data_IF_523635731457
#
_entry.id   IF_523635731457
#
_cell.length_a   1.000
_cell.length_b   1.000
_cell.length_c   1.000
_cell.angle_alpha   90.00
_cell.angle_beta   90.00
_cell.angle_gamma   90.00
#
_symmetry.space_group_name_H-M   'P 1'
#
loop_
_entity.id
_entity.type
_entity.pdbx_description
1 polymer ?
#
# COMPACT_ATOMS: atom_id res chain seq x y z
N UNK A 1 -27.70 -5.90 -7.85
CA UNK A 1 -27.72 -5.30 -9.15
C UNK A 1 -26.55 -6.58 -9.62
N UNK A 2 -27.22 -7.83 -10.77
CA UNK A 2 -26.30 -8.76 -11.24
C UNK A 2 -25.15 -8.05 -12.04
N UNK A 3 -23.45 -8.51 -11.73
CA UNK A 3 -22.37 -7.69 -12.41
C UNK A 3 -22.18 -8.25 -13.59
N UNK A 4 -21.50 -6.99 -13.96
CA UNK A 4 -21.39 -7.16 -15.55
C UNK A 4 -20.47 -7.94 -15.98
N UNK A 5 -20.11 -8.69 -17.50
CA UNK A 5 -19.22 -9.44 -17.66
C UNK A 5 -18.23 -9.33 -17.53
N UNK A 6 -17.28 -8.07 -17.67
CA UNK A 6 -15.65 -7.52 -17.27
C UNK A 6 -15.86 -7.87 -15.49
N UNK A 7 -16.56 -7.58 -14.86
CA UNK A 7 -16.57 -7.49 -13.31
C UNK A 7 -16.65 -9.00 -12.80
N UNK A 8 -17.48 -10.07 -13.95
CA UNK A 8 -17.53 -11.09 -13.41
C UNK A 8 -15.88 -12.03 -14.02
N UNK A 9 -15.26 -11.40 -14.83
CA UNK A 9 -13.57 -11.68 -15.52
C UNK A 9 -13.10 -11.50 -13.97
N UNK A 10 -12.78 -10.08 -13.61
CA UNK A 10 -12.06 -9.97 -12.57
C UNK A 10 -12.52 -10.75 -11.10
N UNK A 11 -13.50 -10.60 -11.22
CA UNK A 11 -14.16 -11.58 -9.47
C UNK A 11 -13.36 -13.41 -9.74
N UNK A 12 -13.32 -13.64 -10.81
CA UNK A 12 -12.88 -15.14 -11.53
C UNK A 12 -11.17 -14.80 -11.51
N UNK A 13 -10.38 -13.81 -11.69
CA UNK A 13 -8.93 -12.95 -11.58
C UNK A 13 -8.44 -13.75 -10.41
N UNK A 14 -9.52 -12.48 -9.38
CA UNK A 14 -8.92 -12.89 -8.01
C UNK A 14 -9.26 -13.64 -7.19
N UNK A 15 -9.93 -14.90 -7.64
CA UNK A 15 -9.93 -15.67 -7.17
C UNK A 15 -9.21 -16.86 -7.32
N UNK A 16 -8.78 -17.11 -8.45
CA UNK A 16 -7.68 -17.21 -9.25
C UNK A 16 -6.53 -17.42 -8.62
N UNK A 17 -5.86 -16.33 -8.24
CA UNK A 17 -4.58 -15.37 -7.74
C UNK A 17 -4.43 -15.60 -6.45
N UNK A 18 -5.74 -15.28 -5.19
CA UNK A 18 -5.76 -15.64 -4.26
C UNK A 18 -5.14 -17.19 -3.86
N UNK A 19 -6.20 -17.94 -4.84
CA UNK A 19 -5.88 -19.49 -4.49
C UNK A 19 -4.42 -19.82 -4.95
N UNK A 20 -3.87 -19.20 -5.76
CA UNK A 20 -2.72 -19.61 -5.67
C UNK A 20 -1.71 -19.20 -5.26
N UNK A 21 -2.11 -17.82 -4.83
CA UNK A 21 -1.00 -17.74 -3.46
C UNK A 21 -1.60 -17.79 -2.10
N UNK A 22 -2.16 -18.81 -2.17
CA UNK A 22 -3.39 -19.31 -0.89
C UNK A 22 -3.06 -18.01 0.55
N UNK A 23 -3.96 -17.46 0.12
CA UNK A 23 -4.77 -16.30 1.14
C UNK A 23 -6.21 -16.44 0.50
N UNK A 24 -6.89 -16.17 1.62
CA UNK A 24 -8.19 -15.98 1.43
C UNK A 24 -8.78 -14.53 0.41
N UNK A 25 -9.52 -14.60 -0.77
CA UNK A 25 -10.01 -13.72 -1.76
C UNK A 25 -10.16 -12.46 -0.89
N UNK A 26 -9.94 -11.69 -1.63
CA UNK A 26 -10.22 -10.50 -1.31
C UNK A 26 -11.47 -9.87 -2.02
N UNK A 27 -12.12 -9.06 -1.01
CA UNK A 27 -13.50 -8.52 -1.65
C UNK A 27 -13.02 -7.54 -2.86
N UNK A 28 -14.28 -7.90 -3.72
CA UNK A 28 -13.94 -6.48 -5.03
C UNK A 28 -14.42 -5.52 -4.81
N UNK A 29 -14.01 -4.33 -5.15
CA UNK A 29 -15.63 -3.05 -4.94
C UNK A 29 -14.95 -2.19 -6.23
N UNK A 30 -16.16 -2.71 -7.47
CA UNK A 30 -16.46 -1.06 -7.85
C UNK A 30 -16.45 -0.17 -8.08
N UNK A 31 -16.03 1.18 -8.42
CA UNK A 31 -15.73 2.05 -8.34
C UNK A 31 -15.94 3.25 -9.62
N UNK A 32 -16.59 4.07 -9.28
CA UNK A 32 -16.79 5.09 -10.52
C UNK A 32 -15.50 5.79 -11.17
N UNK A 33 -15.18 6.70 -10.02
CA UNK A 33 -13.14 7.09 -9.88
C UNK A 33 -12.45 6.97 -8.84
N UNK A 34 -11.59 6.88 -8.92
CA UNK A 34 -10.45 6.48 -8.03
C UNK A 34 -9.11 7.22 -8.44
N UNK A 35 -8.03 6.93 -8.11
CA UNK A 35 -6.91 7.23 -8.66
C UNK A 35 -5.94 5.61 -9.14
N UNK A 36 -6.64 5.08 -9.77
CA UNK A 36 -6.18 3.68 -9.77
C UNK A 36 -6.88 2.61 -9.22
N UNK A 37 -6.34 1.55 -9.42
CA UNK A 37 -6.61 0.16 -8.45
C UNK A 37 -5.89 0.05 -7.00
N UNK A 38 -6.60 -0.16 -6.26
CA UNK A 38 -6.09 -0.45 -4.54
C UNK A 38 -6.59 -1.46 -3.74
N UNK A 39 -5.79 -1.89 -2.95
CA UNK A 39 -5.66 -3.06 -2.08
C UNK A 39 -5.94 -2.27 -0.46
N UNK A 40 -6.97 -2.24 -0.24
CA UNK A 40 -7.20 -1.67 1.27
C UNK A 40 -7.42 -3.33 2.16
N UNK A 41 -5.67 -3.28 3.13
CA UNK A 41 -5.79 -4.30 3.89
C UNK A 41 -6.73 -4.48 5.54
N UNK A 42 -7.61 -2.87 5.28
CA UNK A 42 -8.20 -3.24 6.53
C UNK A 42 -9.62 -3.94 6.68
N UNK A 43 -9.93 -3.99 5.15
CA UNK A 43 -11.21 -4.25 5.01
C UNK A 43 -11.00 -5.67 3.87
N UNK A 44 -9.73 -5.52 3.77
CA UNK A 44 -9.33 -7.14 2.58
C UNK A 44 -9.84 -7.10 1.62
N UNK A 45 -10.19 -5.73 0.96
CA UNK A 45 -10.62 -4.97 -0.31
C UNK A 45 -9.95 -4.83 -1.08
N UNK A 46 -10.03 -5.25 -2.76
CA UNK A 46 -9.25 -4.51 -3.82
C UNK A 46 -10.43 -3.64 -4.59
N UNK A 47 -10.00 -2.27 -4.55
CA UNK A 47 -11.04 -1.39 -5.38
C UNK A 47 -10.78 -1.15 -6.88
N UNK A 48 -11.27 -1.20 -7.95
CA UNK A 48 -11.47 -1.39 -9.49
C UNK A 48 -12.03 -0.40 -9.52
N UNK A 49 -11.19 0.60 -10.27
CA UNK A 49 -12.45 1.33 -11.18
C UNK A 49 -11.94 1.24 -12.35
N UNK A 50 -13.54 2.04 -13.73
CA UNK A 50 -13.83 1.94 -14.52
C UNK A 50 -12.60 1.91 -15.80
N UNK A 51 -11.36 2.53 -15.10
CA UNK A 51 -10.11 2.76 -16.26
C UNK A 51 -9.26 1.59 -16.17
N UNK A 52 -9.50 1.18 -15.03
CA UNK A 52 -8.81 -0.37 -14.77
C UNK A 52 -9.16 -1.41 -15.75
N UNK A 53 -10.63 -1.59 -15.52
CA UNK A 53 -11.54 -2.31 -15.98
C UNK A 53 -12.01 -2.26 -17.79
N UNK A 54 -11.03 -1.21 -18.11
CA UNK A 54 -10.78 -1.06 -19.77
C UNK A 54 -9.73 -0.98 -20.30
N UNK A 55 -8.69 -1.59 -19.37
CA UNK A 55 -7.16 -1.97 -19.89
C UNK A 55 -7.50 -3.14 -20.75
N UNK A 56 -6.69 -2.95 -21.81
CA UNK A 56 -6.00 -4.78 -22.19
C UNK A 56 -6.10 -5.76 -21.30
N UNK A 57 -6.29 -7.43 -22.02
CA UNK A 57 -6.58 -8.14 -20.81
C UNK A 57 -4.63 -8.41 -20.24
N UNK A 58 -3.53 -8.72 -21.12
CA UNK A 58 -3.00 -8.92 -20.82
C UNK A 58 -2.23 -7.57 -19.30
N UNK A 59 -2.68 -6.67 -19.72
CA UNK A 59 -2.43 -5.76 -18.33
C UNK A 59 -3.02 -5.73 -17.47
N UNK A 60 -4.27 -5.75 -17.30
CA UNK A 60 -5.78 -6.20 -16.37
C UNK A 60 -5.14 -7.22 -15.75
N UNK A 61 -5.38 -8.54 -16.29
CA UNK A 61 -3.73 -9.33 -15.63
C UNK A 61 -3.17 -9.46 -15.08
N UNK A 62 -2.14 -8.33 -14.83
CA UNK A 62 -0.95 -8.05 -13.99
C UNK A 62 -1.16 -7.41 -13.15
N UNK A 63 -1.97 -6.52 -13.21
CA UNK A 63 -2.85 -5.22 -12.05
C UNK A 63 -3.49 -6.09 -11.18
N UNK A 64 -4.40 -7.13 -11.63
CA UNK A 64 -4.75 -7.80 -10.71
C UNK A 64 -4.29 -8.75 -9.67
N UNK A 65 -3.32 -9.43 -10.48
CA UNK A 65 -2.84 -10.72 -9.74
C UNK A 65 -1.37 -8.98 -8.56
N UNK A 66 -1.24 -8.58 -8.65
CA UNK A 66 -0.27 -7.42 -8.05
C UNK A 66 -1.66 -6.48 -6.85
N UNK A 67 -2.24 -6.33 -6.90
CA UNK A 67 -3.21 -6.19 -6.04
C UNK A 67 -3.85 -7.39 -5.26
N UNK A 68 -4.09 -8.70 -5.72
CA UNK A 68 -4.06 -9.88 -4.52
C UNK A 68 -2.85 -10.25 -4.16
N UNK A 69 -1.26 -9.48 -4.55
CA UNK A 69 -0.40 -9.35 -4.01
C UNK A 69 0.00 -9.01 -2.48
N UNK A 70 -0.71 -8.04 -2.69
CA UNK A 70 -1.04 -7.03 -1.25
C UNK A 70 -1.89 -7.61 -0.09
N UNK A 71 -2.93 -8.70 -0.80
CA UNK A 71 -3.23 -9.51 0.26
C UNK A 71 -2.39 -10.26 0.97
N UNK A 72 -1.50 -10.85 0.45
CA UNK A 72 -0.28 -11.88 1.40
C UNK A 72 0.59 -11.25 2.72
N UNK A 73 0.55 -9.80 2.35
CA UNK A 73 1.12 -8.80 3.10
C UNK A 73 -0.14 -8.03 4.15
N UNK A 74 -1.27 -8.50 4.23
CA UNK A 74 -2.15 -8.23 5.15
C UNK A 74 -1.83 -7.51 6.46
N UNK A 75 -0.98 -8.92 6.94
CA UNK A 75 -0.80 -8.63 8.38
C UNK A 75 0.22 -7.36 8.71
N UNK A 76 1.30 -7.68 7.90
CA UNK A 76 2.31 -6.48 8.18
C UNK A 76 1.74 -5.01 7.73
N UNK A 77 0.77 -5.11 7.00
CA UNK A 77 0.08 -3.73 6.60
C UNK A 77 -0.64 -3.09 8.09
N UNK A 78 -1.42 -4.32 8.63
CA UNK A 78 -1.89 -3.89 9.53
C UNK A 78 -1.50 -3.82 11.08
N UNK A 79 -0.35 -4.42 10.79
CA UNK A 79 0.85 -3.78 11.80
C UNK A 79 1.14 -2.67 11.94
N UNK A 80 1.66 -2.34 10.61
CA UNK A 80 2.46 -1.11 11.03
C UNK A 80 1.18 -0.19 10.57
N UNK A 81 0.02 -0.26 10.42
CA UNK A 81 -1.12 1.04 10.62
C UNK A 81 -1.18 1.43 12.24
N UNK A 82 -1.16 -0.48 12.83
CA UNK A 82 -1.79 -0.16 14.07
C UNK A 82 -0.62 0.33 15.11
N UNK A 83 0.57 -0.35 14.89
CA UNK A 83 1.81 0.56 15.75
C UNK A 83 2.13 2.35 15.21
N UNK A 84 1.23 2.59 13.66
CA UNK A 84 1.37 4.20 13.95
C UNK A 84 0.09 4.91 14.62
N UNK A 85 -0.79 4.20 14.60
CA UNK A 85 -1.83 4.40 15.13
C UNK A 85 -1.33 4.73 16.91
N UNK A 86 -0.76 4.08 17.00
CA UNK A 86 -0.66 3.79 18.45
C UNK A 86 0.33 5.25 18.87
N UNK A 87 1.41 4.77 18.01
CA UNK A 87 2.17 5.83 18.27
C UNK A 87 2.24 7.59 17.60
N UNK A 88 1.49 7.89 16.92
CA UNK A 88 0.69 9.41 16.98
C UNK A 88 -0.51 9.16 18.07
N UNK A 89 -1.29 8.48 18.30
CA UNK A 89 -2.07 8.39 19.75
C UNK A 89 -1.20 8.95 21.25
N UNK A 90 -0.08 7.85 21.53
CA UNK A 90 1.04 8.01 22.09
C UNK A 90 1.83 9.89 22.35
N UNK A 91 2.23 10.47 21.07
CA UNK A 91 2.44 11.76 20.81
C UNK A 91 1.34 12.52 20.86
N UNK A 92 0.67 12.16 20.97
CA UNK A 92 -0.77 13.23 21.22
C UNK A 92 -0.74 13.19 22.59
N UNK A 93 -0.89 12.00 23.08
CA UNK A 93 -1.36 11.92 24.58
C UNK A 93 -0.47 12.69 25.68
N UNK A 94 0.86 12.77 25.37
CA UNK A 94 1.83 13.15 26.44
C UNK A 94 1.50 14.43 26.43
N UNK A 95 1.40 15.24 25.47
CA UNK A 95 1.20 17.01 25.83
C UNK A 95 0.17 17.31 26.49
N UNK A 96 -1.30 16.50 26.58
CA UNK A 96 -2.68 16.60 26.84
C UNK A 96 -2.13 16.33 28.50
N UNK A 97 -1.34 15.09 28.65
CA UNK A 97 -1.39 14.70 30.06
C UNK A 97 -0.77 15.82 30.73
N UNK A 98 0.77 16.28 30.43
CA UNK A 98 1.22 17.19 30.83
C UNK A 98 0.60 18.30 31.20
N UNK A 99 0.25 19.09 30.36
CA UNK A 99 -0.95 20.35 30.36
C UNK A 99 -1.69 19.99 31.76
N UNK A 100 -2.41 18.55 31.69
CA UNK A 100 -3.74 18.79 32.58
C UNK A 100 -3.03 18.66 34.20
N UNK A 101 -1.89 18.21 33.84
CA UNK A 101 -1.07 18.07 35.01
C UNK A 101 -0.54 19.44 35.83
N UNK A 102 -0.13 20.33 35.14
CA UNK A 102 0.41 21.73 35.67
C UNK A 102 -0.55 22.33 36.39
N UNK A 103 -0.55 22.59 36.98
CA UNK A 103 -1.32 23.36 38.28
C UNK A 103 -0.67 24.41 38.87
N UNK A 104 -1.13 26.00 37.70
CA UNK A 104 -1.11 27.07 38.21
C UNK A 104 0.64 27.43 37.95
N UNK A 105 1.23 26.57 36.84
CA UNK A 105 2.76 26.73 36.52
C UNK A 105 2.67 27.96 35.79
N UNK A 106 3.68 28.62 35.97
CA UNK A 106 4.40 29.77 35.50
C UNK A 106 4.87 29.52 34.09
N UNK A 107 4.11 30.55 33.17
CA UNK A 107 4.36 30.56 31.53
C UNK A 107 5.38 29.79 31.36
N UNK A 108 6.80 30.08 31.78
CA UNK A 108 8.04 29.36 31.15
C UNK A 108 7.70 27.95 31.71
N UNK A 109 7.44 27.63 32.30
CA UNK A 109 7.42 25.99 32.57
C UNK A 109 6.49 25.34 32.07
N UNK A 110 5.47 25.65 31.06
CA UNK A 110 4.71 25.05 30.35
C UNK A 110 5.13 25.56 28.50
N UNK A 111 5.78 27.06 28.45
CA UNK A 111 6.51 26.96 27.34
C UNK A 111 7.79 26.26 26.56
N UNK A 112 8.62 25.74 27.49
CA UNK A 112 10.18 25.42 26.99
C UNK A 112 9.71 23.89 26.87
N UNK A 113 8.86 23.16 27.44
CA UNK A 113 8.97 21.60 27.13
C UNK A 113 7.73 21.59 25.88
N UNK A 114 7.02 22.62 25.93
CA UNK A 114 6.03 22.81 24.30
C UNK A 114 6.81 23.02 23.41
N UNK A 115 7.69 23.86 23.49
CA UNK A 115 8.79 23.49 22.37
C UNK A 115 9.50 22.92 21.82
N UNK A 116 10.19 22.24 22.80
CA UNK A 116 11.14 20.50 22.81
C UNK A 116 10.21 19.51 22.16
N UNK A 117 8.74 20.03 22.92
CA UNK A 117 7.73 18.82 22.22
C UNK A 117 7.83 19.13 20.73
N UNK A 118 7.13 19.88 19.87
CA UNK A 118 6.80 20.57 18.71
C UNK A 118 7.97 20.13 17.81
N UNK A 119 9.36 21.02 18.30
CA UNK A 119 10.72 19.97 17.70
C UNK A 119 10.69 18.55 17.61
N UNK A 120 10.80 17.86 18.75
CA UNK A 120 10.63 16.57 18.53
C UNK A 120 9.42 15.59 17.69
N UNK A 121 8.12 16.54 17.56
CA UNK A 121 7.20 16.33 16.51
C UNK A 121 7.58 16.57 15.35
N UNK A 122 8.39 17.03 14.74
CA UNK A 122 8.96 17.44 13.53
C UNK A 122 9.90 16.36 13.36
N UNK A 123 10.83 16.37 13.82
CA UNK A 123 12.07 15.05 13.72
C UNK A 123 11.50 14.09 13.64
N UNK A 124 10.69 13.67 14.32
CA UNK A 124 9.75 12.51 14.44
C UNK A 124 9.04 11.95 13.34
N UNK A 125 8.34 12.95 12.80
CA UNK A 125 7.69 12.79 11.69
C UNK A 125 8.30 12.69 10.31
N UNK A 126 9.57 13.49 10.52
CA UNK A 126 10.28 13.30 9.07
C UNK A 126 10.68 11.87 9.26
N UNK A 127 11.85 11.20 10.09
CA UNK A 127 12.11 9.92 10.03
C UNK A 127 10.53 9.19 10.02
N UNK A 128 9.71 9.40 10.57
CA UNK A 128 8.16 8.48 10.38
C UNK A 128 7.72 8.35 8.70
N UNK A 129 8.52 9.50 8.11
CA UNK A 129 7.61 9.30 6.69
C UNK A 129 9.04 8.84 5.67
N UNK A 130 9.81 8.47 5.84
CA UNK A 130 11.35 8.27 5.51
C UNK A 130 11.33 6.58 5.34
N UNK A 131 10.93 6.08 7.00
CA UNK A 131 10.63 4.83 6.98
C UNK A 131 9.38 4.24 6.24
N UNK A 132 8.58 5.06 6.54
CA UNK A 132 7.17 4.94 5.88
C UNK A 132 7.24 4.46 4.66
N UNK A 133 8.10 5.20 3.81
CA UNK A 133 8.31 5.08 2.13
C UNK A 133 9.35 3.75 1.78
N UNK A 134 9.99 3.64 3.12
CA UNK A 134 11.14 2.82 2.18
C UNK A 134 10.14 1.14 2.26
N UNK A 135 8.98 0.88 3.65
CA UNK A 135 7.97 0.02 3.90
C UNK A 135 6.98 -0.25 2.68
N UNK A 136 7.07 0.83 2.48
CA UNK A 136 5.68 1.21 1.29
C UNK A 136 6.68 0.63 -0.18
N UNK A 137 8.02 1.01 -0.34
CA UNK A 137 8.56 0.59 -1.28
C UNK A 137 8.58 -1.18 -1.11
N UNK A 138 9.16 -1.57 -0.19
CA UNK A 138 9.09 -3.13 -0.32
C UNK A 138 7.89 -3.69 -0.20
N UNK A 139 6.90 -3.29 0.06
CA UNK A 139 5.40 -3.83 0.08
C UNK A 139 5.13 -3.88 -1.73
N UNK A 140 5.41 -2.95 -2.17
CA UNK A 140 5.57 -3.00 -3.70
C UNK A 140 5.97 -4.10 -4.39
N UNK A 141 7.09 -3.64 -4.13
CA UNK A 141 8.44 -4.80 -4.56
C UNK A 141 7.91 -6.50 -4.20
N UNK A 142 7.54 -6.57 -3.19
CA UNK A 142 6.99 -7.85 -3.18
C UNK A 142 5.77 -8.20 -4.00
N UNK A 143 4.49 -7.07 -4.19
CA UNK A 143 3.61 -7.44 -4.85
C UNK A 143 3.34 -7.96 -6.27
N UNK A 144 4.60 -6.70 -6.58
CA UNK A 144 5.32 -6.88 -7.99
C UNK A 144 6.07 -8.24 -8.48
N UNK A 145 6.65 -8.69 -7.19
CA UNK A 145 7.20 -9.98 -7.21
C UNK A 145 6.47 -11.75 -7.21
N UNK A 146 4.89 -11.26 -6.41
CA UNK A 146 3.98 -12.07 -6.41
C UNK A 146 2.93 -11.98 -7.86
N UNK A 147 3.18 -11.13 -8.70
CA UNK A 147 2.43 -10.61 -9.97
C UNK A 147 3.02 -11.52 -10.88
N UNK A 148 4.46 -11.59 -10.96
CA UNK A 148 5.51 -12.19 -11.85
C UNK A 148 4.94 -13.71 -11.64
N UNK A 149 4.99 -14.04 -10.23
CA UNK A 149 5.09 -15.55 -10.09
C UNK A 149 3.78 -16.30 -10.27
N UNK A 150 2.80 -15.26 -10.63
CA UNK A 150 1.20 -15.88 -11.19
C UNK A 150 1.53 -15.60 -12.81
N UNK A 151 1.92 -14.84 -13.48
CA UNK A 151 1.80 -13.74 -14.58
C UNK A 151 2.66 -14.72 -15.59
N UNK A 152 4.12 -14.97 -14.94
CA UNK A 152 5.28 -14.81 -15.93
C UNK A 152 6.60 -13.24 -15.34
N UNK A 153 7.64 -13.62 -15.49
CA UNK A 153 8.16 -12.09 -14.79
C UNK A 153 8.21 -11.69 -16.04
N UNK A 154 8.35 -12.01 -17.58
CA UNK A 154 8.55 -11.40 -18.57
C UNK A 154 7.43 -10.24 -18.68
N UNK A 155 5.89 -11.15 -18.29
CA UNK A 155 5.13 -10.22 -18.52
C UNK A 155 4.37 -9.05 -17.94
N UNK A 156 5.36 -9.72 -16.19
CA UNK A 156 5.24 -8.58 -15.38
C UNK A 156 5.91 -7.46 -15.22
N UNK A 157 7.21 -7.69 -16.52
CA UNK A 157 8.40 -6.73 -16.99
C UNK A 157 7.31 -5.92 -18.16
N UNK A 158 7.15 -6.27 -18.80
CA UNK A 158 6.71 -5.50 -20.33
C UNK A 158 5.16 -4.94 -19.22
N UNK A 159 4.41 -5.36 -18.23
CA UNK A 159 3.50 -4.04 -18.03
C UNK A 159 4.22 -3.12 -17.24
N UNK A 160 5.08 -3.35 -16.16
CA UNK A 160 5.88 -2.08 -15.80
C UNK A 160 6.37 -1.52 -16.91
N UNK A 161 6.86 -1.53 -17.53
CA UNK A 161 7.95 -0.70 -18.54
C UNK A 161 6.42 0.12 -19.33
N UNK A 162 5.56 -0.26 -19.92
CA UNK A 162 4.08 0.29 -20.07
C UNK A 162 3.73 1.63 -19.13
N UNK A 163 4.03 0.65 -17.94
CA UNK A 163 3.15 1.80 -16.77
C UNK A 163 4.16 3.15 -16.81
N UNK A 164 5.33 2.65 -16.34
CA UNK A 164 7.02 3.57 -16.09
C UNK A 164 6.84 4.53 -17.60
N UNK A 165 5.89 4.28 -18.58
CA UNK A 165 6.09 5.04 -19.74
C UNK A 165 5.29 6.42 -19.88
N UNK A 166 3.98 5.87 -18.86
CA UNK A 166 3.22 6.81 -18.23
C UNK A 166 3.42 8.19 -17.00
N UNK A 167 4.73 7.64 -16.28
CA UNK A 167 5.20 7.90 -15.32
C UNK A 167 4.44 7.64 -13.98
N UNK A 168 4.01 6.48 -14.08
CA UNK A 168 3.36 6.05 -12.38
C UNK A 168 4.10 4.97 -12.00
N UNK A 169 5.81 4.68 -12.59
CA UNK A 169 6.25 3.64 -11.38
C UNK A 169 7.67 4.43 -11.25
N UNK A 170 7.83 3.68 -10.51
CA UNK A 170 9.49 4.01 -9.56
C UNK A 170 10.63 2.81 -10.55
N UNK A 171 12.15 3.53 -10.51
CA UNK A 171 12.54 3.10 -11.57
C UNK A 171 13.15 2.07 -10.73
N UNK A 172 13.26 2.12 -9.37
CA UNK A 172 13.44 0.64 -8.48
C UNK A 172 12.65 -0.71 -8.48
N UNK A 173 11.75 -0.48 -9.26
CA UNK A 173 10.72 -1.30 -9.03
C UNK A 173 10.79 -2.13 -10.36
N UNK A 174 11.32 -1.25 -11.93
CA UNK A 174 11.48 -1.65 -12.93
C UNK A 174 13.11 -2.55 -12.50
N UNK A 175 13.81 -2.15 -12.05
CA UNK A 175 15.48 -2.54 -12.19
C UNK A 175 15.31 -3.45 -11.09
N UNK A 176 14.03 -4.09 -9.77
CA UNK A 176 14.51 -5.41 -9.03
C UNK A 176 13.55 -6.21 -10.24
N UNK A 177 12.62 -6.12 -11.08
CA UNK A 177 11.91 -7.04 -11.93
C UNK A 177 12.98 -7.33 -13.18
N UNK A 178 13.70 -6.67 -14.16
CA UNK A 178 14.92 -6.61 -14.48
C UNK A 178 15.68 -7.91 -14.12
N UNK A 179 16.00 -7.32 -13.00
CA UNK A 179 17.04 -8.54 -12.06
C UNK A 179 17.10 -10.08 -12.01
N UNK A 180 15.24 -10.08 -11.56
CA UNK A 180 14.63 -11.12 -11.38
C UNK A 180 14.17 -11.93 -12.69
N UNK A 181 14.17 -11.22 -13.79
CA UNK A 181 13.85 -11.95 -15.06
C UNK A 181 15.07 -12.12 -15.26
N UNK A 182 16.06 -11.78 -15.51
CA UNK A 182 18.01 -12.57 -15.66
C UNK A 182 18.32 -13.39 -14.72
N UNK A 183 17.45 -13.59 -13.80
CA UNK A 183 17.99 -14.62 -12.46
C UNK A 183 17.26 -16.43 -13.09
N UNK A 184 16.60 -15.72 -14.08
CA UNK A 184 15.42 -17.32 -14.18
C UNK A 184 15.70 -17.51 -15.85
N UNK A 185 16.61 -16.80 -16.62
CA UNK A 185 17.11 -17.59 -17.71
C UNK A 185 18.53 -18.50 -17.30
#
# INVERSE_FOLDING_TARGET
MKPRAEERHVLALVADDAAALHVAPPRVRFVKASGGPCYEALFNRIEIDRATLALPEPLLRIVVAHEVGHATQRKSMLLDFAWTALAVAALLAIPCIAFATSRGADLWRVSVPGLIFVLAFFACGKLWRAHGAKRSAAFELDADAKAASICGPASALAALEAMAMRGHIDAARLDAMRARLASCA
#
